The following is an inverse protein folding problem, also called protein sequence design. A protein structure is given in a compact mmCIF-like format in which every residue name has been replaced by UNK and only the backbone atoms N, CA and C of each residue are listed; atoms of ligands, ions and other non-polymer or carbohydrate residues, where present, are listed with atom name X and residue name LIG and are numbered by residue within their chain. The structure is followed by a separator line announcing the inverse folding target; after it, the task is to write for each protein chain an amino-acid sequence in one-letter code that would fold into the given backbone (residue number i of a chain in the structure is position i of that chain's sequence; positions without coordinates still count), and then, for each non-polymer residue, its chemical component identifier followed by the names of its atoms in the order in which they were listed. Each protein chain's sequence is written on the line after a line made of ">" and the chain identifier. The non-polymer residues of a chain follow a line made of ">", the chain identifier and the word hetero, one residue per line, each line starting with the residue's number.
data_IF_973217444914
#
_entry.id   IF_973217444914
#
_cell.length_a   1.000
_cell.length_b   1.000
_cell.length_c   1.000
_cell.angle_alpha   90.00
_cell.angle_beta   90.00
_cell.angle_gamma   90.00
#
_symmetry.space_group_name_H-M   'P 1'
#
loop_
_entity.id
_entity.type
_entity.pdbx_description
1 polymer ?
#
# COMPACT_ATOMS: atom_id res chain seq x y z
N UNK A 1 -14.73 2.33 -23.35
CA UNK A 1 -14.99 1.60 -21.80
C UNK A 1 -14.26 0.01 -22.05
N UNK A 2 -13.22 0.51 -20.58
CA UNK A 2 -12.33 -0.34 -20.46
C UNK A 2 -13.36 -1.69 -19.36
N UNK A 3 -13.13 -2.81 -20.13
CA UNK A 3 -13.38 -4.14 -19.10
C UNK A 3 -12.75 -3.52 -18.10
N UNK A 4 -13.55 -3.34 -16.78
CA UNK A 4 -12.75 -3.46 -15.33
C UNK A 4 -13.26 -5.00 -15.07
N UNK A 5 -11.91 -5.74 -15.40
CA UNK A 5 -11.12 -6.93 -15.04
C UNK A 5 -12.14 -7.92 -14.10
N UNK A 6 -13.30 -7.97 -13.88
CA UNK A 6 -14.08 -9.05 -12.93
C UNK A 6 -14.27 -10.40 -13.37
N UNK A 7 -13.69 -10.28 -14.78
CA UNK A 7 -13.77 -11.88 -15.29
C UNK A 7 -12.89 -12.46 -15.21
N UNK A 8 -11.64 -12.74 -14.43
CA UNK A 8 -10.08 -13.28 -14.17
C UNK A 8 -10.84 -14.53 -13.14
N UNK A 9 -10.57 -15.84 -13.92
CA UNK A 9 -10.96 -17.33 -13.16
C UNK A 9 -9.53 -17.09 -11.52
N UNK A 10 -9.64 -17.53 -10.72
CA UNK A 10 -8.98 -17.97 -9.50
C UNK A 10 -7.72 -18.68 -9.99
N UNK A 11 -7.65 -19.33 -11.15
CA UNK A 11 -6.38 -20.33 -11.46
C UNK A 11 -5.61 -18.90 -12.69
N UNK A 12 -6.14 -18.46 -12.82
CA UNK A 12 -5.62 -17.40 -13.68
C UNK A 12 -4.98 -16.45 -13.27
N UNK A 13 -5.51 -15.61 -11.84
CA UNK A 13 -4.67 -14.67 -11.27
C UNK A 13 -3.68 -15.36 -9.89
N UNK A 14 -4.01 -16.89 -9.81
CA UNK A 14 -2.50 -17.52 -9.12
C UNK A 14 -1.42 -17.87 -10.22
N UNK A 15 -1.89 -18.04 -11.64
CA UNK A 15 -0.94 -18.32 -12.84
C UNK A 15 -0.14 -16.82 -13.31
N UNK A 16 -0.91 -15.82 -13.00
CA UNK A 16 0.12 -13.97 -13.62
C UNK A 16 0.96 -14.22 -12.39
N UNK A 17 1.01 -14.36 -10.95
CA UNK A 17 1.81 -14.36 -10.34
C UNK A 17 3.05 -15.70 -10.09
N UNK A 18 2.47 -16.48 -10.38
CA UNK A 18 3.45 -18.21 -9.79
C UNK A 18 3.86 -18.70 -10.86
N UNK A 19 3.34 -18.20 -11.99
CA UNK A 19 3.53 -19.24 -13.50
C UNK A 19 2.81 -20.95 -12.97
N UNK A 20 2.60 -21.44 -12.25
CA UNK A 20 2.25 -21.95 -11.94
C UNK A 20 0.04 -22.19 -12.09
N UNK A 21 -0.29 -23.77 -11.66
CA UNK A 21 -1.65 -23.60 -11.17
C UNK A 21 -1.69 -23.57 -9.28
N UNK A 22 -2.73 -22.99 -9.29
CA UNK A 22 -2.51 -24.00 -7.39
C UNK A 22 -2.75 -25.11 -6.86
N UNK A 23 -2.31 -25.83 -5.87
CA UNK A 23 -2.04 -27.09 -5.60
C UNK A 23 -3.24 -27.18 -5.00
N UNK A 24 -4.30 -26.12 -4.46
CA UNK A 24 -5.49 -26.56 -4.13
C UNK A 24 -6.23 -25.44 -4.09
N UNK A 25 -7.68 -25.68 -4.08
CA UNK A 25 -8.63 -24.95 -4.36
C UNK A 25 -8.87 -23.46 -3.32
N UNK A 26 -8.97 -21.84 -3.96
CA UNK A 26 -8.61 -21.21 -2.98
C UNK A 26 -9.76 -21.15 -1.99
N UNK A 27 -9.30 -20.72 -1.07
CA UNK A 27 -10.47 -20.01 0.30
C UNK A 27 -10.68 -18.63 -0.02
N UNK A 28 -12.30 -18.85 0.28
CA UNK A 28 -13.09 -17.86 -0.21
C UNK A 28 -13.96 -17.83 1.05
N UNK A 29 -14.99 -17.00 1.31
CA UNK A 29 -15.98 -16.44 2.28
C UNK A 29 -15.73 -15.74 3.18
N UNK A 30 -16.13 -15.13 4.48
CA UNK A 30 -16.38 -14.38 5.61
C UNK A 30 -15.60 -14.74 6.79
N UNK A 31 -14.48 -14.03 7.18
CA UNK A 31 -13.70 -14.37 8.59
C UNK A 31 -12.86 -15.88 8.56
N UNK A 32 -12.72 -16.15 7.04
CA UNK A 32 -11.72 -17.72 6.96
C UNK A 32 -10.75 -17.89 7.54
N UNK A 33 -10.46 -19.09 8.40
CA UNK A 33 -8.99 -19.24 9.04
C UNK A 33 -8.02 -19.65 7.41
N UNK A 34 -7.24 -18.57 7.37
CA UNK A 34 -6.03 -18.47 6.30
C UNK A 34 -5.10 -19.64 6.99
N UNK A 35 -4.93 -20.62 5.67
CA UNK A 35 -4.17 -22.17 6.14
C UNK A 35 -3.09 -22.39 4.97
N UNK A 36 -2.07 -22.88 5.03
CA UNK A 36 -1.13 -23.02 4.39
C UNK A 36 -1.58 -25.15 3.93
N UNK A 37 -1.81 -24.94 3.01
CA UNK A 37 -2.01 -26.61 1.65
C UNK A 37 -0.92 -26.90 0.92
N UNK A 38 -0.46 -27.81 1.58
CA UNK A 38 1.41 -28.14 0.10
C UNK A 38 1.86 -27.03 0.15
N UNK A 39 2.71 -26.06 1.25
CA UNK A 39 3.44 -24.94 1.17
C UNK A 39 2.83 -23.41 0.28
N UNK A 40 1.34 -23.58 0.12
CA UNK A 40 0.24 -22.84 -0.95
C UNK A 40 -0.73 -22.39 0.30
N UNK A 41 -0.88 -21.10 0.22
CA UNK A 41 -2.40 -20.48 0.67
C UNK A 41 -2.97 -19.29 -0.48
N UNK A 42 -3.83 -19.66 -0.73
CA UNK A 42 -4.28 -18.97 -1.77
C UNK A 42 -5.80 -18.41 -1.16
N UNK A 43 -6.24 -17.13 -0.99
CA UNK A 43 -7.34 -16.06 -0.38
C UNK A 43 -7.36 -15.20 -1.94
N UNK A 44 -9.40 -16.03 -2.34
CA UNK A 44 -9.62 -15.48 -3.51
C UNK A 44 -11.36 -14.61 -2.76
N UNK A 45 -11.80 -13.95 -2.84
CA UNK A 45 -12.88 -13.11 -2.86
C UNK A 45 -13.27 -13.28 -0.96
N UNK A 46 -12.12 -13.10 -0.47
CA UNK A 46 -12.65 -13.05 1.46
C UNK A 46 -13.37 -12.19 1.75
N UNK A 47 -13.64 -11.65 2.70
CA UNK A 47 -13.79 -10.91 3.19
C UNK A 47 -13.32 -10.87 5.19
N UNK A 48 -12.98 -9.84 5.57
CA UNK A 48 -12.34 -9.76 7.06
C UNK A 48 -13.43 -8.79 7.78
N UNK A 49 -13.80 -8.99 8.95
CA UNK A 49 -14.64 -7.78 9.72
C UNK A 49 -14.78 -7.93 11.36
N UNK A 50 -13.71 -6.87 11.80
CA UNK A 50 -13.69 -7.00 12.96
C UNK A 50 -13.35 -8.07 13.69
N UNK A 51 -12.18 -8.42 13.35
CA UNK A 51 -11.10 -9.41 13.45
C UNK A 51 -10.23 -8.68 14.88
N UNK A 52 -10.34 -8.67 15.92
CA UNK A 52 -9.37 -7.72 17.01
C UNK A 52 -8.54 -8.41 17.88
N UNK A 53 -8.27 -9.55 17.83
CA UNK A 53 -6.91 -10.34 18.89
C UNK A 53 -6.22 -10.87 18.15
N UNK A 54 -6.07 -10.75 16.60
CA UNK A 54 -4.78 -11.37 16.18
C UNK A 54 -4.70 -10.78 15.11
N UNK A 55 -3.80 -10.31 14.02
CA UNK A 55 -3.92 -10.66 12.63
C UNK A 55 -5.09 -11.14 11.99
N UNK A 56 -5.76 -10.93 10.88
CA UNK A 56 -6.94 -11.61 9.88
C UNK A 56 -6.35 -12.85 8.99
N UNK A 57 -4.73 -12.68 8.79
CA UNK A 57 -3.62 -13.16 8.49
C UNK A 57 -2.63 -13.33 9.24
N UNK A 58 -2.10 -14.35 9.25
CA UNK A 58 -0.97 -15.13 10.29
C UNK A 58 -0.38 -16.15 9.71
N UNK A 59 0.96 -15.32 9.62
CA UNK A 59 2.09 -16.00 8.97
C UNK A 59 3.35 -16.22 9.77
N UNK A 60 4.14 -17.03 9.97
CA UNK A 60 5.11 -17.35 10.70
C UNK A 60 6.02 -18.08 10.37
N UNK A 61 7.25 -17.86 9.98
CA UNK A 61 8.28 -19.25 10.28
C UNK A 61 8.06 -20.46 9.50
N UNK A 62 7.47 -19.87 8.02
CA UNK A 62 6.64 -20.51 7.09
C UNK A 62 7.04 -20.75 5.74
N UNK A 63 7.35 -22.23 4.53
CA UNK A 63 7.48 -21.77 3.32
C UNK A 63 6.03 -21.81 2.51
N UNK A 64 5.64 -20.71 2.73
CA UNK A 64 4.25 -20.84 2.17
C UNK A 64 4.61 -19.60 1.15
N UNK A 65 4.08 -20.16 -0.30
CA UNK A 65 3.58 -19.20 -1.05
C UNK A 65 2.11 -18.78 -0.87
N UNK A 66 2.12 -16.82 -0.37
CA UNK A 66 0.56 -16.66 0.00
C UNK A 66 0.76 -15.67 -1.17
N UNK A 67 -0.98 -15.56 -1.85
CA UNK A 67 -1.62 -14.69 -2.47
C UNK A 67 -2.79 -14.18 -1.92
N UNK A 68 -3.44 -13.23 -1.33
CA UNK A 68 -4.83 -13.10 -1.61
C UNK A 68 -5.03 -11.93 -2.67
N UNK A 69 -6.76 -12.10 -3.28
CA UNK A 69 -6.61 -11.78 -4.29
C UNK A 69 -8.31 -10.89 -3.82
N UNK A 70 -9.05 -10.00 -4.31
CA UNK A 70 -10.24 -9.72 -4.37
C UNK A 70 -10.03 -9.73 -2.66
N UNK A 71 -9.39 -9.15 -1.69
CA UNK A 71 -9.95 -9.55 -0.23
C UNK A 71 -9.83 -8.30 0.36
N UNK A 72 -11.02 -8.02 1.20
CA UNK A 72 -11.74 -6.66 2.02
C UNK A 72 -11.26 -7.10 3.66
N UNK A 73 -10.62 -6.11 4.10
CA UNK A 73 -10.09 -6.43 5.31
C UNK A 73 -10.83 -4.92 6.20
N UNK A 74 -11.84 -4.88 7.08
CA UNK A 74 -12.38 -4.20 7.25
C UNK A 74 -12.64 -3.83 9.14
N UNK A 75 -12.01 -3.20 9.78
CA UNK A 75 -11.97 -2.54 11.25
C UNK A 75 -11.31 -3.84 11.88
N UNK A 76 -10.31 -4.15 10.93
CA UNK A 76 -9.41 -5.53 11.73
C UNK A 76 -8.03 -5.03 12.48
N UNK A 77 -8.20 -5.46 14.07
CA UNK A 77 -7.04 -5.02 14.38
C UNK A 77 -6.04 -5.90 15.08
N UNK A 78 -4.92 -5.88 15.12
CA UNK A 78 -4.15 -7.26 16.00
C UNK A 78 -2.86 -6.38 17.41
N UNK A 79 -3.20 -6.74 18.51
CA UNK A 79 -1.97 -6.58 19.90
C UNK A 79 -0.96 -6.97 18.80
N UNK A 80 -0.87 -7.62 18.19
CA UNK A 80 0.63 -8.09 17.44
C UNK A 80 1.07 -6.86 16.21
N UNK A 81 2.32 -6.76 15.30
CA UNK A 81 2.64 -6.41 14.24
C UNK A 81 1.55 -6.74 13.34
N UNK A 82 1.26 -5.63 12.23
CA UNK A 82 0.28 -6.05 11.05
C UNK A 82 -1.02 -6.17 11.77
N UNK A 83 -1.76 -4.89 11.70
CA UNK A 83 -3.67 -5.13 11.99
C UNK A 83 -3.96 -6.18 11.08
N UNK A 84 -3.92 -5.98 9.26
CA UNK A 84 -4.62 -6.77 9.08
C UNK A 84 -4.13 -8.18 8.30
N UNK A 85 -2.61 -8.42 7.98
CA UNK A 85 -1.99 -9.25 7.23
C UNK A 85 -0.17 -9.21 8.25
N UNK A 86 0.15 -10.22 9.13
CA UNK A 86 1.32 -10.30 9.25
C UNK A 86 1.74 -11.69 8.63
N UNK A 87 3.16 -11.28 8.17
CA UNK A 87 3.80 -11.88 7.27
C UNK A 87 5.09 -11.80 7.11
N UNK A 88 5.35 -12.87 8.18
CA UNK A 88 7.24 -13.22 8.36
C UNK A 88 7.69 -14.30 8.20
N UNK A 89 8.24 -14.72 6.98
CA UNK A 89 8.26 -15.95 6.32
C UNK A 89 9.29 -15.59 5.17
N UNK A 90 10.00 -17.45 4.85
CA UNK A 90 10.94 -17.43 3.92
C UNK A 90 10.38 -18.13 2.44
N UNK A 91 9.54 -17.23 2.20
CA UNK A 91 8.26 -17.34 1.21
C UNK A 91 8.12 -16.00 0.47
N UNK A 92 7.56 -15.79 -0.82
CA UNK A 92 6.74 -15.09 -1.70
C UNK A 92 5.45 -14.94 -0.79
N UNK A 93 4.87 -13.33 -0.82
CA UNK A 93 3.46 -12.77 -1.02
C UNK A 93 3.66 -12.06 -1.86
N UNK A 94 2.33 -11.96 -2.21
CA UNK A 94 1.72 -11.28 -3.60
C UNK A 94 0.18 -10.66 -2.60
N UNK A 95 -0.21 -9.36 -2.37
CA UNK A 95 -1.35 -8.90 -2.12
C UNK A 95 -2.10 -8.29 -3.59
N UNK A 96 -2.78 -8.98 -3.82
CA UNK A 96 -3.75 -8.25 -5.20
C UNK A 96 -4.60 -7.66 -4.80
N UNK A 97 -5.39 -6.50 -5.54
CA UNK A 97 -6.54 -6.11 -4.85
C UNK A 97 -7.08 -6.54 -3.91
N UNK A 98 -6.06 -5.86 -3.30
CA UNK A 98 -6.59 -5.89 -1.21
C UNK A 98 -7.24 -4.47 -0.46
N UNK A 99 -8.18 -4.71 0.07
CA UNK A 99 -8.64 -3.34 0.72
C UNK A 99 -8.36 -3.80 2.28
N UNK A 100 -7.65 -2.37 2.52
CA UNK A 100 -7.91 -2.32 3.75
C UNK A 100 -9.27 -1.31 4.51
N UNK A 101 -9.44 -1.45 4.91
CA UNK A 101 -10.30 0.21 5.79
C UNK A 101 -10.24 -0.15 7.20
N UNK A 102 -9.86 0.79 7.95
CA UNK A 102 -9.78 1.17 9.72
C UNK A 102 -8.93 0.14 10.25
N UNK A 103 -8.52 -0.58 9.48
CA UNK A 103 -7.22 -1.51 9.84
C UNK A 103 -6.01 -0.76 10.30
N UNK A 104 -5.68 -1.56 11.92
CA UNK A 104 -5.00 -0.59 12.68
C UNK A 104 -4.18 -1.53 13.55
N UNK A 105 -2.60 -1.77 13.88
CA UNK A 105 -2.15 -2.58 14.76
C UNK A 105 -1.87 -1.43 16.33
N UNK A 106 -2.08 -2.77 17.01
CA UNK A 106 -2.03 -1.93 18.66
C UNK A 106 -0.32 -2.18 18.76
N UNK A 107 0.27 -2.63 18.35
CA UNK A 107 2.03 -3.22 18.38
C UNK A 107 2.48 -2.32 17.83
N UNK A 108 3.93 -2.59 17.12
CA UNK A 108 4.90 -1.08 16.36
C UNK A 108 4.96 -0.82 15.35
N UNK A 109 4.30 -2.15 14.40
CA UNK A 109 4.56 -1.83 12.64
C UNK A 109 3.19 -2.11 12.10
N UNK A 110 2.83 -1.48 11.30
CA UNK A 110 2.01 -2.41 10.00
C UNK A 110 0.71 -2.09 10.36
N UNK A 111 0.01 -0.85 10.19
CA UNK A 111 -1.51 -0.64 10.59
C UNK A 111 -2.48 -1.84 9.87
N UNK A 112 -2.33 -2.13 8.49
CA UNK A 112 -2.93 -3.05 7.20
C UNK A 112 -1.84 -4.28 7.66
N UNK A 113 -0.67 -3.77 6.44
CA UNK A 113 0.19 -5.27 6.34
C UNK A 113 1.80 -4.84 7.15
N UNK A 114 2.12 -6.02 7.70
CA UNK A 114 3.08 -6.39 8.21
C UNK A 114 3.75 -7.16 7.26
N UNK A 115 4.69 -7.45 6.63
CA UNK A 115 5.82 -8.26 5.64
C UNK A 115 7.13 -8.11 5.95
N UNK A 116 7.04 -8.94 6.42
CA UNK A 116 8.84 -9.14 6.28
C UNK A 116 9.34 -10.37 6.02
N UNK A 117 10.32 -10.79 4.80
CA UNK A 117 10.82 -11.89 4.04
C UNK A 117 12.26 -12.24 4.78
N UNK A 118 12.37 -13.06 4.26
CA UNK A 118 14.43 -13.48 4.44
C UNK A 118 15.28 -12.15 3.47
N UNK A 119 15.98 -11.67 3.96
CA UNK A 119 17.31 -10.99 3.55
C UNK A 119 17.70 -11.84 2.54
N UNK A 120 18.06 -10.74 1.70
CA UNK A 120 18.65 -11.35 0.39
C UNK A 120 17.91 -12.30 -0.35
N UNK A 121 16.98 -12.53 -0.08
CA UNK A 121 15.62 -13.92 -1.04
C UNK A 121 15.34 -13.47 -2.34
N UNK A 122 15.23 -13.76 -2.93
CA UNK A 122 14.57 -13.19 -4.55
C UNK A 122 13.13 -13.83 -4.54
N UNK A 123 12.36 -13.79 -2.75
CA UNK A 123 10.97 -14.47 -3.23
C UNK A 123 10.12 -12.32 -3.15
N UNK A 124 9.00 -12.58 -4.19
CA UNK A 124 8.17 -11.88 -4.25
C UNK A 124 7.36 -11.14 -2.87
N UNK A 125 7.65 -9.92 -2.67
CA UNK A 125 7.03 -8.99 -1.77
C UNK A 125 6.42 -7.86 -2.75
N UNK A 126 5.39 -7.98 -3.21
CA UNK A 126 3.90 -7.43 -4.20
C UNK A 126 2.89 -7.16 -3.74
N UNK A 127 2.89 -5.53 -3.61
CA UNK A 127 1.38 -5.23 -3.16
C UNK A 127 0.84 -3.93 -4.67
N UNK A 128 -0.57 -4.95 -5.27
CA UNK A 128 -0.79 -4.41 -6.54
C UNK A 128 -2.11 -4.26 -6.30
N UNK A 129 -2.52 -3.20 -6.86
CA UNK A 129 -4.04 -2.95 -7.52
C UNK A 129 -5.03 -3.05 -5.90
N UNK A 130 -3.85 -2.13 -5.22
CA UNK A 130 -5.15 -2.65 -4.06
C UNK A 130 -5.49 -0.70 -2.86
N UNK A 131 -6.03 -0.73 -2.27
CA UNK A 131 -5.97 0.41 -1.81
C UNK A 131 -6.24 0.48 0.14
N UNK A 132 -5.85 1.62 0.82
CA UNK A 132 -6.28 1.59 1.93
C UNK A 132 -6.44 2.69 2.46
N UNK A 133 -7.75 2.63 3.70
CA UNK A 133 -8.39 4.27 3.89
C UNK A 133 -8.70 3.80 5.30
N UNK A 134 -8.77 4.85 5.61
CA UNK A 134 -8.29 5.34 7.41
C UNK A 134 -8.04 4.15 7.91
N UNK A 135 -6.67 3.45 7.69
CA UNK A 135 -5.98 2.80 8.04
C UNK A 135 -5.18 3.68 9.44
N UNK A 136 -4.81 2.72 10.78
CA UNK A 136 -3.74 3.24 11.42
C UNK A 136 -4.19 3.97 12.26
N UNK A 137 -3.57 4.89 12.90
CA UNK A 137 -3.52 5.73 14.05
C UNK A 137 -2.03 6.55 14.28
N UNK A 138 -1.53 7.62 14.89
CA UNK A 138 -0.91 8.34 15.29
C UNK A 138 0.33 7.80 16.16
N UNK A 139 -0.31 6.56 16.86
CA UNK A 139 1.12 6.01 18.16
C UNK A 139 1.80 5.25 17.25
N UNK A 140 1.39 4.46 16.79
CA UNK A 140 1.97 3.09 15.80
C UNK A 140 2.49 3.49 14.60
N UNK A 141 3.44 2.72 14.09
CA UNK A 141 4.39 2.88 12.84
C UNK A 141 3.84 2.05 11.57
N UNK A 142 3.88 3.33 10.67
CA UNK A 142 3.60 2.35 9.10
C UNK A 142 1.99 1.71 8.67
N UNK A 143 1.43 2.19 7.48
CA UNK A 143 -0.04 2.26 6.60
C UNK A 143 0.78 0.60 6.47
N UNK A 144 1.40 0.46 5.67
CA UNK A 144 1.66 -0.61 5.17
C UNK A 144 3.70 -0.85 5.20
N UNK A 145 4.25 -1.82 5.56
CA UNK A 145 5.64 -2.43 5.69
C UNK A 145 5.95 -3.45 5.32
N UNK A 146 6.52 -2.92 4.35
CA UNK A 146 7.48 -3.89 3.45
C UNK A 146 8.63 -4.09 3.48
N UNK A 147 9.33 -5.46 4.11
CA UNK A 147 10.62 -5.13 3.86
C UNK A 147 11.16 -6.89 3.57
N UNK A 148 12.57 -6.72 2.56
CA UNK A 148 13.57 -7.65 2.24
C UNK A 148 12.16 -8.25 0.92
N UNK A 149 13.22 -9.10 0.26
CA UNK A 149 12.58 -9.70 -1.25
C UNK A 149 12.95 -8.72 -2.44
N UNK A 150 12.22 -8.99 -3.69
CA UNK A 150 12.25 -8.06 -4.88
C UNK A 150 10.53 -7.70 -4.37
N UNK A 151 10.90 -6.37 -3.77
CA UNK A 151 9.63 -5.67 -3.48
C UNK A 151 9.13 -4.68 -4.83
N UNK A 152 7.91 -4.66 -5.22
CA UNK A 152 7.13 -4.08 -6.51
C UNK A 152 5.61 -3.73 -5.61
N UNK A 153 5.43 -2.53 -6.03
CA UNK A 153 3.86 -1.77 -5.55
C UNK A 153 3.69 -0.68 -6.91
N UNK A 154 2.32 -1.58 -7.24
CA UNK A 154 1.69 -0.93 -8.76
C UNK A 154 0.30 -0.42 -8.19
N UNK A 155 -0.20 0.44 -8.36
CA UNK A 155 -1.87 0.74 -8.61
C UNK A 155 -2.14 0.95 -7.53
N UNK A 156 -1.55 1.22 -6.22
CA UNK A 156 -1.91 1.21 -5.10
C UNK A 156 -3.04 2.94 -4.81
N UNK A 157 -3.86 2.60 -3.75
CA UNK A 157 -3.85 4.22 -3.42
C UNK A 157 -3.86 3.83 -1.91
N UNK A 158 -3.12 4.66 -1.25
CA UNK A 158 -3.35 5.02 0.35
C UNK A 158 -3.83 6.42 0.67
N UNK A 159 -4.96 6.62 0.99
CA UNK A 159 -5.49 7.72 1.46
C UNK A 159 -5.86 7.62 3.10
N UNK A 160 -6.26 9.13 3.65
CA UNK A 160 -7.03 9.25 5.15
C UNK A 160 -6.39 8.57 6.38
N UNK A 161 -5.00 7.88 5.92
CA UNK A 161 -4.48 7.12 6.47
C UNK A 161 -3.04 7.40 7.85
N UNK A 162 -3.19 7.43 9.27
CA UNK A 162 -2.55 8.01 10.43
C UNK A 162 -1.55 6.74 10.49
N UNK A 163 0.12 7.36 10.90
CA UNK A 163 0.71 6.27 11.57
C UNK A 163 2.06 7.66 12.39
N UNK A 164 2.39 7.02 13.34
CA UNK A 164 3.44 7.65 13.59
C UNK A 164 4.76 8.18 12.52
N UNK A 165 4.99 6.97 11.76
CA UNK A 165 5.98 7.18 10.70
C UNK A 165 5.55 6.32 9.80
N UNK A 166 5.42 7.14 8.32
CA UNK A 166 5.28 6.23 6.89
C UNK A 166 3.51 6.02 6.89
N UNK A 167 2.86 6.98 6.63
CA UNK A 167 0.95 6.75 6.88
C UNK A 167 0.91 6.72 5.37
N UNK A 168 1.99 7.15 4.32
CA UNK A 168 2.05 6.39 3.42
C UNK A 168 2.32 4.74 2.77
N UNK A 169 3.77 4.51 3.05
CA UNK A 169 4.22 2.99 3.03
C UNK A 169 5.67 3.50 3.27
N UNK A 170 5.99 2.09 3.74
CA UNK A 170 7.39 1.91 4.07
C UNK A 170 7.81 0.57 3.71
N UNK A 171 9.15 1.65 2.92
CA UNK A 171 9.91 0.29 1.60
C UNK A 171 11.11 -0.45 2.75
N UNK A 172 12.15 -1.47 2.71
CA UNK A 172 13.39 -1.48 2.93
C UNK A 172 13.79 -2.57 2.36
N UNK A 173 15.14 -2.50 2.83
CA UNK A 173 16.22 -3.56 1.61
C UNK A 173 15.78 -4.80 0.98
N UNK A 174 15.23 -3.53 -0.36
CA UNK A 174 15.04 -4.90 -1.30
C UNK A 174 16.16 -5.95 -1.84
N UNK A 175 16.14 -7.01 -2.49
CA UNK A 175 17.21 -7.51 -3.47
C UNK A 175 17.48 -6.97 -4.62
N UNK A 176 16.54 -6.56 -5.39
CA UNK A 176 16.70 -5.78 -6.71
C UNK A 176 16.18 -4.39 -6.86
N UNK A 177 16.33 -3.82 -7.73
CA UNK A 177 15.36 -2.91 -7.72
C UNK A 177 13.54 -2.90 -7.51
N UNK A 178 13.68 -1.96 -6.42
CA UNK A 178 12.01 -1.85 -5.63
C UNK A 178 11.40 -0.79 -6.75
N UNK A 179 10.26 -1.17 -7.19
CA UNK A 179 9.65 -0.29 -7.76
C UNK A 179 7.90 0.27 -7.08
N UNK A 180 7.76 1.56 -7.61
CA UNK A 180 6.70 2.14 -7.34
C UNK A 180 5.70 2.42 -8.36
N UNK A 181 4.87 2.13 -8.96
CA UNK A 181 4.44 2.66 -10.16
C UNK A 181 2.60 3.18 -9.64
N UNK A 182 2.48 4.17 -10.53
CA UNK A 182 1.32 4.61 -10.84
C UNK A 182 0.22 4.14 -9.55
N UNK A 183 0.90 4.50 -8.01
CA UNK A 183 0.06 5.21 -6.96
C UNK A 183 0.20 6.13 -6.25
N UNK A 184 -0.87 6.33 -5.71
CA UNK A 184 -1.58 7.76 -4.91
C UNK A 184 -1.38 7.52 -3.06
N UNK A 185 -0.47 8.65 -2.66
CA UNK A 185 -0.76 8.48 -1.43
C UNK A 185 -1.41 10.40 -0.73
N UNK A 186 -2.17 9.89 -0.43
CA UNK A 186 -3.20 11.37 -0.26
C UNK A 186 -3.74 11.43 0.62
N UNK A 187 -3.61 12.84 1.16
CA UNK A 187 -4.35 13.20 2.36
C UNK A 187 -4.01 12.35 3.80
N UNK A 188 -3.18 11.45 3.79
CA UNK A 188 -2.38 10.93 4.55
C UNK A 188 -1.53 11.56 6.25
N UNK A 189 -1.60 11.47 7.04
CA UNK A 189 -1.39 12.26 8.40
C UNK A 189 0.47 11.34 9.11
N UNK A 190 1.47 11.28 9.48
CA UNK A 190 1.70 11.60 10.36
C UNK A 190 2.87 12.27 11.22
N UNK A 191 3.57 11.88 12.63
CA UNK A 191 4.21 12.56 13.02
C UNK A 191 5.33 13.38 12.32
N UNK A 192 6.19 11.74 11.67
CA UNK A 192 7.44 11.66 11.39
C UNK A 192 7.55 12.11 9.82
N UNK A 193 7.58 10.86 9.10
CA UNK A 193 7.64 10.88 7.32
C UNK A 193 6.19 10.35 6.81
N UNK A 194 6.20 10.62 5.07
CA UNK A 194 5.21 9.83 5.04
C UNK A 194 5.64 9.00 3.99
N UNK A 195 6.64 8.31 3.19
CA UNK A 195 7.25 7.90 2.38
C UNK A 195 8.50 7.59 3.10
N UNK A 196 8.94 6.12 3.09
CA UNK A 196 10.20 6.17 3.64
C UNK A 196 10.82 4.94 2.78
N UNK A 197 11.91 4.98 2.40
CA UNK A 197 12.93 3.85 1.62
C UNK A 197 14.39 3.85 2.64
N UNK A 198 14.94 2.54 2.82
CA UNK A 198 15.83 2.07 3.37
C UNK A 198 16.63 1.25 2.40
N UNK A 199 18.14 1.48 2.84
CA UNK A 199 19.19 0.83 2.12
C UNK A 199 18.81 -0.03 0.87
N UNK A 200 18.35 0.38 0.13
CA UNK A 200 18.29 -0.11 -1.69
C UNK A 200 18.37 0.58 -2.69
N UNK A 201 17.60 0.29 -4.08
CA UNK A 201 17.78 1.13 -5.43
C UNK A 201 16.63 0.92 -5.14
N UNK A 202 15.53 2.25 -5.84
CA UNK A 202 14.29 2.00 -5.68
C UNK A 202 14.00 3.30 -7.28
N UNK A 203 12.54 3.23 -7.99
CA UNK A 203 12.33 3.94 -8.50
C UNK A 203 10.63 3.79 -8.03
N UNK A 204 10.25 5.47 -8.41
CA UNK A 204 8.55 5.83 -8.46
C UNK A 204 8.61 6.41 -9.31
N UNK A 205 7.58 5.96 -10.44
CA UNK A 205 7.19 6.03 -11.84
C UNK A 205 5.40 6.68 -11.94
N UNK A 206 5.21 7.78 -12.10
CA UNK A 206 3.47 7.80 -12.54
C UNK A 206 2.66 7.99 -11.38
N UNK A 207 3.59 8.49 -10.09
CA UNK A 207 2.84 8.31 -8.60
C UNK A 207 2.41 9.76 -8.25
N UNK A 208 1.58 9.75 -7.39
CA UNK A 208 0.75 10.58 -6.57
C UNK A 208 1.13 10.96 -5.17
N UNK A 209 1.80 11.90 -4.60
CA UNK A 209 2.13 12.34 -2.94
C UNK A 209 1.46 13.28 -2.65
N UNK A 210 -0.42 13.51 -2.62
CA UNK A 210 -1.00 14.84 -2.28
C UNK A 210 -0.86 15.16 -1.40
N UNK A 211 -1.41 16.29 -0.91
CA UNK A 211 -2.39 16.57 0.26
C UNK A 211 -1.73 16.75 1.93
N UNK A 212 -0.77 15.75 2.10
CA UNK A 212 0.17 14.68 3.31
C UNK A 212 0.59 15.64 4.21
N UNK A 213 0.06 15.39 5.56
CA UNK A 213 0.38 16.18 7.01
C UNK A 213 1.50 15.54 7.32
N UNK A 214 3.09 16.14 7.50
CA UNK A 214 3.92 15.49 8.82
C UNK A 214 3.89 16.54 9.87
N UNK A 215 3.97 16.53 11.41
CA UNK A 215 3.71 17.24 12.16
C UNK A 215 5.12 17.64 12.94
N UNK A 216 6.15 16.61 12.86
CA UNK A 216 7.19 16.95 13.39
C UNK A 216 8.55 17.82 12.77
N UNK A 217 9.18 18.67 13.06
CA UNK A 217 10.29 19.60 12.53
C UNK A 217 11.49 19.23 11.87
N UNK A 218 11.81 18.00 12.49
CA UNK A 218 13.06 17.10 12.02
C UNK A 218 12.65 16.20 10.81
N UNK A 219 11.29 16.39 10.49
CA UNK A 219 10.91 14.64 9.68
C UNK A 219 10.04 15.40 8.09
N UNK A 220 10.02 14.86 7.47
CA UNK A 220 9.50 14.78 6.16
C UNK A 220 9.08 14.18 5.05
N UNK A 221 8.11 14.72 3.73
CA UNK A 221 7.27 14.12 3.43
C UNK A 221 8.13 13.11 2.66
N UNK A 222 9.18 12.83 1.74
CA UNK A 222 10.15 11.84 1.23
C UNK A 222 11.55 11.58 1.81
N UNK A 223 11.49 10.68 2.46
CA UNK A 223 12.70 10.09 3.47
C UNK A 223 13.70 8.93 2.79
N UNK A 224 15.04 8.80 2.39
CA UNK A 224 15.59 7.69 1.88
C UNK A 224 16.56 7.57 2.97
N UNK A 225 17.21 6.47 3.10
CA UNK A 225 18.51 6.19 3.84
C UNK A 225 18.72 5.07 3.65
N UNK A 226 20.42 5.32 2.81
CA UNK A 226 21.03 4.72 2.23
C UNK A 226 20.85 4.24 0.78
N UNK A 227 19.77 4.87 0.06
CA UNK A 227 19.36 4.46 -0.42
C UNK A 227 19.72 5.32 -2.25
N UNK A 228 19.63 4.63 -3.16
CA UNK A 228 19.48 5.13 -4.35
C UNK A 228 18.50 5.26 -4.67
N UNK A 229 17.24 6.65 -5.42
CA UNK A 229 16.24 6.49 -5.64
C UNK A 229 16.27 7.57 -6.82
N UNK A 230 15.34 7.02 -7.85
CA UNK A 230 14.84 7.94 -8.80
C UNK A 230 13.25 7.95 -9.07
N UNK A 231 12.88 9.25 -9.08
CA UNK A 231 11.26 9.76 -9.06
C UNK A 231 11.26 10.43 -10.27
N UNK A 232 10.54 9.49 -11.00
CA UNK A 232 9.92 10.23 -12.96
C UNK A 232 8.66 10.40 -12.58
N UNK A 233 7.79 11.60 -13.58
CA UNK A 233 6.98 11.69 -13.92
C UNK A 233 5.95 11.59 -12.75
N UNK A 234 6.64 12.25 -11.50
CA UNK A 234 4.98 11.96 -10.20
C UNK A 234 5.06 13.67 -9.81
N UNK A 235 4.02 13.32 -8.89
CA UNK A 235 3.02 14.89 -8.78
C UNK A 235 3.15 14.58 -6.96
N UNK A 236 4.02 15.27 -6.57
CA UNK A 236 4.63 16.12 -4.81
C UNK A 236 4.05 17.61 -4.39
N UNK A 237 2.64 17.53 -4.03
CA UNK A 237 1.66 18.68 -4.49
C UNK A 237 0.43 18.39 -3.10
N UNK A 238 0.71 19.93 -2.34
CA UNK A 238 -0.05 19.81 -1.25
C UNK A 238 0.26 19.68 0.13
N UNK A 239 1.57 19.33 0.35
CA UNK A 239 1.87 17.89 1.10
C UNK A 239 2.41 19.73 2.42
N UNK A 240 2.17 19.65 3.77
CA UNK A 240 2.67 20.72 4.41
C UNK A 240 3.30 19.68 5.70
N UNK A 241 3.73 20.23 6.74
CA UNK A 241 4.68 19.99 7.35
C UNK A 241 6.03 21.18 7.12
N UNK A 242 6.08 20.63 8.61
CA UNK A 242 7.88 21.56 8.84
C UNK A 242 8.79 20.73 8.50
N UNK A 243 9.59 21.59 7.65
CA UNK A 243 11.19 20.79 7.00
C UNK A 243 11.46 20.48 5.68
N UNK A 244 11.94 19.80 5.16
CA UNK A 244 12.26 19.11 3.29
C UNK A 244 10.84 18.53 3.07
N UNK A 245 10.77 18.39 1.64
CA UNK A 245 9.94 17.71 1.05
C UNK A 245 10.87 16.38 0.90
N UNK A 246 11.36 16.70 0.33
CA UNK A 246 13.33 15.22 0.18
C UNK A 246 14.08 15.07 0.90
N UNK A 247 14.44 14.48 1.36
CA UNK A 247 15.48 14.14 2.78
C UNK A 247 16.46 12.83 2.42
N UNK A 248 17.53 13.02 1.61
CA UNK A 248 18.28 11.77 1.34
C UNK A 248 19.62 11.71 2.94
N UNK A 249 19.35 10.80 3.89
CA UNK A 249 20.11 10.62 4.79
C UNK A 249 21.38 9.52 4.38
N UNK A 250 22.48 9.61 5.08
CA UNK A 250 23.65 8.45 4.84
C UNK A 250 24.10 8.20 3.20
N UNK A 251 24.98 7.04 3.13
CA UNK A 251 25.49 7.09 1.68
C UNK A 251 24.15 6.97 0.72
N UNK A 252 23.69 7.19 -0.62
CA UNK A 252 22.78 7.15 -1.80
C UNK A 252 22.51 8.55 -2.23
N UNK A 253 21.47 8.55 -3.00
CA UNK A 253 20.95 9.94 -3.51
C UNK A 253 19.60 9.82 -4.00
N UNK A 254 18.89 10.57 -4.05
CA UNK A 254 17.45 11.09 -4.75
C UNK A 254 17.66 12.01 -5.77
N UNK A 255 16.85 11.08 -6.92
CA UNK A 255 17.16 12.22 -8.50
C UNK A 255 15.75 12.04 -8.63
N UNK A 256 14.86 13.85 -8.86
CA UNK A 256 14.13 14.01 -9.60
C UNK A 256 13.32 14.47 -10.29
N UNK A 257 13.02 13.57 -11.74
CA UNK A 257 12.95 14.56 -12.89
C UNK A 257 11.32 14.30 -13.67
N UNK A 258 11.09 14.92 -14.29
CA UNK A 258 10.00 15.25 -15.27
C UNK A 258 8.83 14.83 -14.18
N UNK A 259 8.72 16.26 -12.99
CA UNK A 259 7.83 15.73 -12.01
C UNK A 259 7.17 17.31 -11.34
N UNK A 260 6.37 16.95 -11.18
CA UNK A 260 5.70 18.49 -10.49
C UNK A 260 5.43 18.35 -9.06
N UNK A 261 6.23 19.26 -8.21
CA UNK A 261 6.41 19.66 -6.88
C UNK A 261 6.48 21.05 -6.48
N UNK A 262 5.63 21.06 -5.88
CA UNK A 262 4.87 22.88 -5.22
C UNK A 262 6.28 23.43 -4.15
N UNK A 263 6.82 21.74 -3.56
CA UNK A 263 7.66 22.42 -2.13
C UNK A 263 8.80 22.25 -2.81
N UNK A 264 9.91 22.36 -3.88
CA UNK A 264 11.34 22.11 -4.11
C UNK A 264 12.38 23.02 -3.80
N UNK A 265 11.88 24.20 -3.86
CA UNK A 265 13.28 25.30 -3.49
C UNK A 265 13.40 25.60 -2.12
N UNK A 266 14.41 25.27 -1.73
CA UNK A 266 14.91 25.54 -0.23
C UNK A 266 14.45 24.13 0.58
N UNK A 267 13.95 23.03 -0.29
CA UNK A 267 13.36 22.02 1.10
C UNK A 267 13.48 20.67 0.38
N UNK A 268 15.17 20.61 -0.09
CA UNK A 268 16.04 19.44 -0.12
C UNK A 268 16.77 19.36 1.08
N UNK A 269 17.54 18.05 1.52
CA UNK A 269 18.49 17.87 2.19
C UNK A 269 19.27 16.47 1.73
N UNK A 270 20.67 16.59 1.67
CA UNK A 270 21.79 15.41 1.36
C UNK A 270 21.80 15.35 -0.25
N UNK A 271 21.98 14.43 -0.43
CA UNK A 271 22.28 14.05 -2.17
C UNK A 271 21.38 14.28 -2.84
N UNK A 272 20.81 15.34 -3.11
CA UNK A 272 19.37 15.43 -3.96
C UNK A 272 19.50 15.98 -5.22
N UNK A 273 18.99 15.55 -6.48
CA UNK A 273 19.42 16.61 -7.75
C UNK A 273 17.93 16.40 -8.48
N UNK A 274 17.89 17.31 -8.98
CA UNK A 274 16.19 18.09 -10.38
C UNK A 274 16.63 18.48 -10.94
N UNK A 275 15.66 17.95 -11.88
CA UNK A 275 16.11 17.84 -13.44
C UNK A 275 14.43 18.07 -14.23
N UNK A 276 14.12 18.87 -14.64
CA UNK A 276 12.71 19.66 -15.52
C UNK A 276 11.47 19.35 -14.32
N UNK A 277 12.17 19.74 -12.99
CA UNK A 277 10.79 19.70 -12.12
C UNK A 277 10.02 21.44 -12.35
N UNK A 278 8.99 20.76 -12.46
CA UNK A 278 7.98 22.23 -12.56
C UNK A 278 7.45 22.47 -10.83
N UNK A 279 6.58 23.82 -11.06
CA UNK A 279 5.81 24.30 -10.03
C UNK A 279 4.91 24.31 -9.87
N UNK A 280 4.20 23.92 -10.94
CA UNK A 280 2.61 23.53 -11.44
C UNK A 280 1.92 22.83 -11.16
N UNK A 281 0.97 22.83 -11.22
CA UNK A 281 -0.19 21.77 -11.11
C UNK A 281 -0.73 20.48 -12.02
N UNK A 282 0.00 19.45 -11.97
CA UNK A 282 -0.88 18.94 -12.95
C UNK A 282 -0.55 17.83 -12.31
N UNK A 283 -1.84 16.84 -11.62
CA UNK A 283 -1.78 15.80 -11.06
C UNK A 283 -2.00 14.32 -12.07
N UNK A 284 -1.65 13.31 -11.89
CA UNK A 284 -1.98 12.12 -12.78
C UNK A 284 -3.17 11.81 -12.22
N UNK A 285 -4.12 11.95 -13.39
CA UNK A 285 -5.58 11.34 -13.83
C UNK A 285 -4.95 9.58 -13.88
N UNK A 286 -5.15 8.88 -12.50
CA UNK A 286 -4.92 7.43 -12.58
C UNK A 286 -6.75 6.70 -12.00
N UNK A 287 -6.78 5.90 -12.71
CA UNK A 287 -8.17 5.26 -12.76
C UNK A 287 -8.74 4.77 -11.65
N UNK A 288 -7.15 4.27 -10.54
CA UNK A 288 -8.20 4.01 -9.55
C UNK A 288 -7.97 5.39 -8.48
N UNK A 289 -7.80 6.37 -8.78
CA UNK A 289 -7.90 7.53 -7.68
C UNK A 289 -9.21 7.53 -7.18
N UNK A 290 -10.39 7.19 -8.30
CA UNK A 290 -11.68 7.19 -7.40
C UNK A 290 -12.24 5.76 -7.00
N UNK A 291 -11.26 5.08 -6.46
CA UNK A 291 -11.61 4.06 -5.84
C UNK A 291 -11.18 4.92 -4.49
N UNK A 292 -10.64 6.01 -3.83
CA UNK A 292 -10.51 6.53 -2.80
C UNK A 292 -11.53 6.11 -1.78
N UNK A 293 -12.62 4.97 -1.61
CA UNK A 293 -13.58 4.69 -0.61
C UNK A 293 -13.15 3.15 -0.69
N UNK A 294 -12.06 2.52 -0.96
CA UNK A 294 -12.16 1.06 -1.10
C UNK A 294 -12.96 0.17 -2.21
N UNK A 295 -12.90 0.34 -3.28
CA UNK A 295 -13.84 -0.45 -4.13
C UNK A 295 -13.93 -1.51 -3.91
N UNK A 296 -14.00 -2.29 -2.60
CA UNK A 296 -14.36 -3.56 -2.51
C UNK A 296 -15.27 -3.74 -1.50
N UNK A 297 -16.58 -2.93 -1.15
CA UNK A 297 -17.57 -2.74 -0.54
C UNK A 297 -18.15 -4.39 -0.21
N UNK A 298 -18.89 -4.45 -1.56
CA UNK A 298 -19.19 -6.33 -1.53
C UNK A 298 -19.18 -6.65 -3.44
N UNK A 299 -18.62 -7.98 -3.30
CA UNK A 299 -18.93 -8.77 -3.80
C UNK A 299 -20.76 -8.69 -4.26
N UNK A 300 -21.19 -7.96 -5.09
CA UNK A 300 -22.64 -8.46 -5.57
C UNK A 300 -22.87 -10.04 -5.35
N UNK A 301 -22.75 -10.67 -3.82
CA UNK A 301 -23.73 -12.12 -4.23
C UNK A 301 -25.23 -11.98 -4.23
N UNK A 302 -25.86 -11.55 -5.08
CA UNK A 302 -27.22 -12.41 -5.20
C UNK A 302 -27.36 -12.18 -6.23
N UNK A 303 -27.89 -12.57 -7.87
CA UNK A 303 -28.50 -12.31 -8.85
C UNK A 303 -29.93 -11.91 -8.82
N UNK A 304 -30.45 -11.01 -8.43
CA UNK A 304 -31.56 -10.17 -8.32
C UNK A 304 -31.14 -8.97 -9.44
N UNK A 305 -31.84 -8.48 -10.45
CA UNK A 305 -31.77 -7.52 -11.06
C UNK A 305 -31.72 -5.94 -9.98
N UNK A 306 -30.68 -5.42 -10.04
CA UNK A 306 -30.59 -4.36 -9.31
C UNK A 306 -31.21 -3.39 -10.11
N UNK A 307 -33.03 -2.72 -10.08
CA UNK A 307 -33.83 -2.07 -10.55
C UNK A 307 -33.39 -0.52 -10.35
N UNK A 308 -32.38 -0.12 -11.74
CA UNK A 308 -32.03 1.62 -11.81
C UNK A 308 -30.72 1.89 -10.72
N UNK A 309 -30.44 2.59 -11.69
CA UNK A 309 -29.04 3.90 -11.22
C UNK A 309 -29.33 4.77 -10.25
N UNK A 310 -30.67 4.93 -9.93
CA UNK A 310 -31.19 5.93 -8.87
C UNK A 310 -30.96 5.59 -7.41
N UNK A 311 -30.89 4.48 -7.03
CA UNK A 311 -30.33 3.76 -5.96
C UNK A 311 -28.94 3.59 -5.76
N UNK A 312 -28.33 4.07 -6.30
CA UNK A 312 -26.87 4.02 -6.28
C UNK A 312 -26.35 5.61 -5.95
N UNK A 313 -27.63 6.61 -6.38
CA UNK A 313 -27.06 8.00 -6.08
C UNK A 313 -27.43 8.57 -4.07
N UNK A 314 -28.18 7.62 -4.25
CA UNK A 314 -28.82 7.78 -2.52
C UNK A 314 -27.73 7.18 -1.52
N UNK A 315 -27.39 6.26 -1.63
CA UNK A 315 -26.24 5.59 -0.70
C UNK A 315 -24.94 6.32 -0.32
N UNK A 316 -24.87 7.62 -1.58
CA UNK A 316 -23.28 8.49 -1.87
C UNK A 316 -23.60 9.66 -1.07
N UNK A 317 -24.71 9.84 -0.10
CA UNK A 317 -25.10 11.23 -0.12
C UNK A 317 -25.48 11.55 1.41
N UNK A 318 -24.81 10.82 2.69
CA UNK A 318 -24.83 11.25 3.86
C UNK A 318 -23.52 11.10 4.27
N UNK A 319 -22.98 12.26 4.31
CA UNK A 319 -21.75 12.87 5.60
C UNK A 319 -21.27 14.13 5.01
N UNK A 320 -21.82 14.90 4.98
CA UNK A 320 -21.25 16.71 5.31
C UNK A 320 -22.86 17.28 6.07
N UNK A 321 -22.48 18.12 7.01
CA UNK A 321 -23.45 18.68 8.09
C UNK A 321 -23.38 17.63 8.93
N UNK A 322 -23.44 17.88 10.12
CA UNK A 322 -23.11 19.27 11.29
C UNK A 322 -21.93 19.40 11.72
#
# INVERSE_FOLDING_TARGET
>A
MNNLHFDQSSADVWKLFYNTSPNSKPIQGTNVTARSTNNECFLYNCIFITITTNSAIYFTNTRNKFLNSYCSFTNCSSNTDGGSIYFNCDSSIVQYRTCGYKSKTNSQEGHHSYVKLVYNSNNKNYLYESSFYECGNLEKSFTNYLFYGNIEVKSINTSFCEAAWDSGIYLGDPTSLGNVTYSSFCNTTSYYTILSLENGNYNFNFCNVLNNEHKESDYRTFYAFGSTVLIENCSFLGNTGPGKEFYQDYSGSITVKDSFCDRIIDQTYGSVTTNNVQNIYSIHNLSHFSSYLCEAEFPIIDKKPMRSAFDLYHQFSFRRRR
#
